data_IF_495271382612
#
_entry.id   IF_495271382612
#
_cell.length_a   1.000
_cell.length_b   1.000
_cell.length_c   1.000
_cell.angle_alpha   90.00
_cell.angle_beta   90.00
_cell.angle_gamma   90.00
#
_symmetry.space_group_name_H-M   'P 1'
#
loop_
_entity.id
_entity.type
_entity.pdbx_description
1 polymer ?
#
# COMPACT_ATOMS: atom_id res chain seq x y z
N UNK A 1 -8.79 -31.23 22.22
CA UNK A 1 -8.42 -30.48 22.94
C UNK A 1 -7.09 -29.91 22.80
N UNK A 2 -5.56 -30.02 21.77
CA UNK A 2 -4.52 -29.84 21.86
C UNK A 2 -4.68 -28.83 20.27
N UNK A 3 -5.77 -28.87 19.69
CA UNK A 3 -6.02 -28.05 18.47
C UNK A 3 -6.19 -26.36 18.97
N UNK A 4 -6.88 -26.39 19.56
CA UNK A 4 -7.40 -25.05 20.40
C UNK A 4 -5.91 -24.36 20.72
N UNK A 5 -5.39 -24.58 21.49
CA UNK A 5 -3.52 -24.25 21.92
C UNK A 5 -2.77 -23.77 20.78
N UNK A 6 -3.34 -24.40 19.59
CA UNK A 6 -2.31 -24.11 18.62
C UNK A 6 -2.75 -22.96 17.83
N UNK A 7 -4.19 -22.88 17.53
CA UNK A 7 -4.85 -22.09 17.14
C UNK A 7 -4.97 -20.43 17.99
N UNK A 8 -4.75 -20.30 19.03
CA UNK A 8 -4.95 -19.09 19.95
C UNK A 8 -3.09 -19.19 19.79
N UNK A 9 -1.97 -19.59 19.81
CA UNK A 9 -0.79 -19.34 19.38
C UNK A 9 -0.67 -18.66 18.78
N UNK A 10 -1.41 -19.27 17.69
CA UNK A 10 -1.22 -18.88 16.13
C UNK A 10 -1.98 -17.24 15.97
N UNK A 11 -3.03 -16.95 16.65
CA UNK A 11 -3.85 -15.55 16.78
C UNK A 11 -2.85 -14.57 17.46
N UNK A 12 -2.38 -15.07 18.43
CA UNK A 12 -1.50 -14.04 19.09
C UNK A 12 0.20 -13.70 18.51
N UNK A 13 0.45 -14.74 17.82
CA UNK A 13 1.88 -14.55 17.31
C UNK A 13 1.18 -13.37 15.71
N UNK A 14 0.11 -13.89 15.20
CA UNK A 14 -0.78 -12.77 14.17
C UNK A 14 -0.47 -11.27 14.82
N UNK A 15 -1.19 -11.02 15.57
CA UNK A 15 -1.33 -9.87 16.33
C UNK A 15 0.16 -9.13 16.84
N UNK A 16 0.99 -9.86 17.34
CA UNK A 16 2.62 -9.34 17.28
C UNK A 16 2.91 -9.14 16.40
N UNK A 17 2.59 -10.02 14.98
CA UNK A 17 3.48 -9.39 13.94
C UNK A 17 3.03 -8.19 13.24
N UNK A 18 0.94 -7.63 13.07
CA UNK A 18 0.58 -6.55 13.14
C UNK A 18 1.02 -5.63 14.08
N UNK A 19 1.67 -5.62 15.26
CA UNK A 19 2.45 -4.46 15.61
C UNK A 19 3.35 -3.43 14.75
N UNK A 20 4.40 -4.21 13.61
CA UNK A 20 5.29 -4.12 12.58
C UNK A 20 4.73 -2.29 12.18
N UNK A 21 3.08 -2.88 11.85
CA UNK A 21 2.57 -1.31 11.45
C UNK A 21 2.45 -0.67 12.23
N UNK A 22 2.21 -0.46 13.23
CA UNK A 22 1.83 0.57 14.40
C UNK A 22 3.07 1.95 13.63
N UNK A 23 1.90 2.87 13.69
CA UNK A 23 2.36 4.16 13.11
C UNK A 23 2.32 4.50 11.90
N UNK A 24 2.35 3.30 11.02
CA UNK A 24 2.55 4.10 9.82
C UNK A 24 1.69 4.70 9.06
N UNK A 25 0.73 5.17 9.80
CA UNK A 25 -0.05 6.46 9.01
C UNK A 25 0.25 7.73 9.22
N UNK A 26 1.64 7.72 9.98
CA UNK A 26 2.86 8.90 9.64
C UNK A 26 3.29 8.89 8.50
N UNK A 27 3.43 8.15 7.56
CA UNK A 27 3.86 7.99 6.23
C UNK A 27 2.80 8.36 5.17
N UNK A 28 1.43 9.03 5.59
CA UNK A 28 0.59 9.40 4.56
C UNK A 28 1.03 10.88 4.14
N UNK A 29 2.13 11.66 4.82
CA UNK A 29 3.08 12.74 4.53
C UNK A 29 4.01 12.11 3.16
N UNK A 30 4.50 11.48 2.94
CA UNK A 30 5.34 10.90 1.90
C UNK A 30 4.38 10.07 0.73
N UNK A 31 3.24 9.52 0.85
CA UNK A 31 2.31 9.03 0.12
C UNK A 31 1.86 11.09 -0.56
N UNK A 32 1.66 11.79 0.00
CA UNK A 32 0.77 12.70 -0.71
C UNK A 32 2.20 13.67 -1.18
N UNK A 33 3.43 13.87 -0.55
CA UNK A 33 4.10 13.93 -1.31
C UNK A 33 5.16 13.72 -2.61
N UNK A 34 4.78 12.12 -2.69
CA UNK A 34 4.59 10.85 -3.93
C UNK A 34 3.87 11.47 -4.76
N UNK A 35 2.36 11.91 -4.14
CA UNK A 35 1.08 12.18 -5.79
C UNK A 35 1.65 13.11 -5.83
N UNK A 36 1.96 14.36 -5.64
CA UNK A 36 2.38 15.95 -5.83
C UNK A 36 3.26 15.83 -6.94
N UNK A 37 4.25 15.16 -6.46
CA UNK A 37 5.84 15.25 -7.19
C UNK A 37 5.86 14.50 -8.60
N UNK A 38 5.28 13.72 -8.49
CA UNK A 38 4.87 12.97 -10.14
C UNK A 38 4.04 13.53 -10.73
N UNK A 39 2.85 14.01 -10.21
CA UNK A 39 1.59 15.07 -10.90
C UNK A 39 2.38 15.83 -11.42
N UNK A 40 3.08 16.68 -10.80
CA UNK A 40 4.02 18.05 -10.99
C UNK A 40 4.90 17.33 -12.29
N UNK A 41 5.58 16.21 -11.79
CA UNK A 41 6.59 15.84 -13.21
C UNK A 41 6.21 15.57 -14.49
N UNK A 42 4.98 14.94 -14.40
CA UNK A 42 4.15 14.74 -15.71
C UNK A 42 3.54 15.99 -16.11
N UNK A 43 3.18 16.69 -15.46
CA UNK A 43 2.79 18.00 -16.01
C UNK A 43 3.88 18.78 -16.88
N UNK A 44 5.04 18.93 -15.87
CA UNK A 44 6.26 19.70 -16.89
C UNK A 44 6.71 18.64 -18.14
N UNK A 45 6.64 17.26 -18.07
CA UNK A 45 7.51 16.54 -19.04
C UNK A 45 6.50 17.15 -20.12
N UNK A 46 5.07 16.56 -19.99
CA UNK A 46 3.96 17.21 -21.35
C UNK A 46 4.52 18.45 -21.98
N UNK A 47 4.63 19.62 -20.79
CA UNK A 47 4.78 20.72 -21.58
C UNK A 47 6.31 21.64 -21.71
N UNK A 48 7.15 20.39 -21.35
CA UNK A 48 8.65 20.70 -22.11
C UNK A 48 8.56 19.61 -23.75
N UNK A 49 7.72 18.82 -24.27
CA UNK A 49 7.56 17.88 -25.09
C UNK A 49 8.56 16.37 -24.96
N UNK A 50 8.51 16.19 -23.59
CA UNK A 50 9.42 14.77 -23.11
C UNK A 50 8.57 14.53 -23.10
N UNK A 51 8.82 12.53 -22.90
CA UNK A 51 7.80 11.23 -22.56
C UNK A 51 7.28 11.29 -20.96
N UNK A 52 6.43 11.98 -21.17
CA UNK A 52 5.85 12.49 -19.70
C UNK A 52 5.02 10.97 -19.43
N UNK A 53 4.39 10.02 -20.14
CA UNK A 53 3.37 8.45 -19.32
C UNK A 53 4.28 7.98 -18.94
N UNK A 54 5.32 7.85 -18.80
CA UNK A 54 6.18 7.03 -17.32
C UNK A 54 5.59 7.35 -16.36
N UNK A 55 6.15 8.62 -16.40
CA UNK A 55 5.73 9.42 -14.93
C UNK A 55 4.22 9.62 -14.60
N UNK A 56 3.38 9.52 -15.80
CA UNK A 56 1.69 9.32 -15.17
C UNK A 56 1.52 8.23 -15.00
N UNK A 57 2.31 7.12 -15.43
CA UNK A 57 2.24 5.46 -14.93
C UNK A 57 2.13 5.32 -13.75
N UNK A 58 3.57 6.04 -13.09
CA UNK A 58 4.01 5.92 -11.75
C UNK A 58 2.61 6.77 -10.82
N UNK A 59 2.16 8.08 -11.22
CA UNK A 59 1.49 8.60 -10.34
C UNK A 59 0.24 7.68 -10.43
N UNK A 60 -0.68 7.13 -11.64
CA UNK A 60 -1.69 6.53 -11.47
C UNK A 60 -1.25 5.32 -10.70
N UNK A 61 -0.28 4.41 -10.63
CA UNK A 61 0.09 3.35 -9.52
C UNK A 61 -0.25 3.56 -8.09
N UNK A 62 0.66 4.78 -8.15
CA UNK A 62 0.30 5.34 -6.31
C UNK A 62 -1.08 6.19 -5.80
N UNK A 63 -1.46 5.95 -6.87
CA UNK A 63 -3.07 6.77 -6.51
C UNK A 63 -3.91 5.92 -6.68
N UNK A 64 -3.75 4.50 -7.26
CA UNK A 64 -4.48 3.28 -7.57
C UNK A 64 -3.74 2.61 -5.89
N UNK A 65 -2.49 2.74 -5.16
CA UNK A 65 -2.90 2.09 -3.98
C UNK A 65 -3.48 2.76 -2.84
N UNK A 66 -3.68 4.20 -3.35
CA UNK A 66 -4.57 4.71 -2.17
C UNK A 66 -5.93 4.56 -2.66
N UNK A 67 -6.36 4.38 -3.51
CA UNK A 67 -7.84 3.42 -4.08
C UNK A 67 -7.94 2.00 -3.41
N UNK A 68 -7.00 1.05 -3.38
CA UNK A 68 -7.17 0.10 -2.64
C UNK A 68 -6.71 0.27 -1.08
N UNK A 69 -6.18 0.87 -0.48
CA UNK A 69 -5.83 1.56 0.96
C UNK A 69 -7.78 2.23 1.49
N UNK A 70 -8.39 2.53 1.15
CA UNK A 70 -9.10 3.35 1.59
C UNK A 70 -10.68 2.19 1.22
N UNK A 71 -10.39 1.66 0.40
CA UNK A 71 -11.41 0.36 0.05
C UNK A 71 -11.34 -1.22 0.94
N UNK A 72 -10.25 -1.25 0.98
CA UNK A 72 -9.65 -2.63 1.62
C UNK A 72 -9.16 -2.86 2.55
N UNK A 73 -8.00 -2.19 2.63
CA UNK A 73 -6.76 -1.62 3.95
C UNK A 73 -7.93 -0.83 4.95
N UNK A 74 -8.58 0.34 4.89
CA UNK A 74 -8.73 1.14 5.84
C UNK A 74 -10.04 0.38 6.67
N UNK A 75 -11.20 0.12 6.00
CA UNK A 75 -12.50 -0.40 6.34
C UNK A 75 -12.36 -1.81 7.33
N UNK A 76 -10.68 -2.74 7.06
CA UNK A 76 -10.21 -3.59 7.43
C UNK A 76 -9.68 -3.13 8.89
N UNK A 77 -9.03 -2.36 8.94
CA UNK A 77 -8.01 -1.60 10.23
C UNK A 77 -9.16 -1.13 11.47
N UNK A 78 -10.03 -0.31 10.37
CA UNK A 78 -11.09 0.48 11.34
C UNK A 78 -11.66 -1.15 12.00
N UNK A 79 -12.24 -2.27 11.41
CA UNK A 79 -13.03 -3.42 11.76
C UNK A 79 -12.25 -4.27 12.96
N UNK A 80 -11.05 -4.36 12.92
CA UNK A 80 -9.64 -4.84 13.79
C UNK A 80 -9.30 -3.56 14.70
N UNK A 81 -9.90 -2.47 14.79
CA UNK A 81 -9.34 -1.58 15.38
C UNK A 81 -7.46 -1.46 15.77
N UNK A 82 -6.98 -1.25 14.51
CA UNK A 82 -5.75 -1.59 13.60
C UNK A 82 -5.28 -3.00 14.34
N UNK A 83 -5.48 -4.07 14.03
CA UNK A 83 -5.07 -5.59 14.73
C UNK A 83 -5.02 -5.34 15.85
N UNK A 84 -5.63 -4.64 16.78
CA UNK A 84 -5.60 -4.82 18.35
C UNK A 84 -6.39 -5.87 18.89
N UNK A 85 -7.51 -5.91 17.99
CA UNK A 85 -8.58 -7.20 18.63
C UNK A 85 -8.89 -7.85 16.81
N UNK A 86 -8.81 -9.64 17.67
CA UNK A 86 -9.14 -10.04 16.58
C UNK A 86 -10.58 -10.63 16.23
N UNK A 87 -11.50 -10.11 15.26
CA UNK A 87 -12.80 -10.80 15.45
C UNK A 87 -13.36 -12.21 15.51
N UNK A 88 -14.45 -12.70 15.79
CA UNK A 88 -14.46 -14.26 15.25
C UNK A 88 -14.51 -14.13 13.88
N UNK A 89 -14.39 -15.16 12.91
CA UNK A 89 -14.07 -15.24 11.70
C UNK A 89 -13.33 -14.39 10.83
N UNK A 90 -12.35 -13.94 11.91
CA UNK A 90 -10.69 -13.12 11.27
C UNK A 90 -10.17 -13.84 10.08
N UNK A 91 -10.46 -14.66 9.70
CA UNK A 91 -9.83 -15.12 8.29
C UNK A 91 -10.33 -14.33 6.92
N UNK A 92 -11.08 -13.68 6.66
CA UNK A 92 -11.65 -12.84 5.60
C UNK A 92 -10.96 -11.84 5.80
N UNK A 93 -11.28 -10.64 7.18
CA UNK A 93 -10.17 -9.60 6.98
C UNK A 93 -9.24 -10.05 6.97
N UNK A 94 -8.49 -11.01 7.53
CA UNK A 94 -6.93 -11.12 7.16
C UNK A 94 -6.49 -11.41 5.63
N UNK A 95 -7.40 -11.89 4.87
CA UNK A 95 -7.09 -12.13 3.78
C UNK A 95 -7.01 -10.83 2.90
N UNK A 96 -8.45 -10.05 3.30
CA UNK A 96 -8.72 -8.59 2.55
C UNK A 96 -7.63 -7.75 2.66
N UNK A 97 -6.97 -7.68 4.04
CA UNK A 97 -5.72 -6.93 4.49
C UNK A 97 -4.67 -7.32 3.73
N UNK A 98 -4.25 -8.61 3.86
CA UNK A 98 -2.84 -8.93 3.38
C UNK A 98 -2.40 -8.70 1.35
N UNK A 99 -3.98 -9.21 0.91
CA UNK A 99 -3.94 -8.89 -0.53
C UNK A 99 -3.71 -7.48 -0.90
N UNK A 100 -4.51 -6.60 0.00
CA UNK A 100 -4.75 -5.42 -0.26
C UNK A 100 -3.14 -4.72 -0.41
N UNK A 101 -2.75 -5.03 0.56
CA UNK A 101 -1.04 -4.58 1.14
C UNK A 101 -0.44 -5.37 -0.08
N UNK A 102 -0.07 -6.74 -0.70
CA UNK A 102 0.53 -6.94 -1.93
C UNK A 102 0.07 -6.52 -3.15
N UNK A 103 -1.18 -5.98 -3.22
CA UNK A 103 -1.63 -5.27 -4.53
C UNK A 103 -0.87 -4.02 -4.94
N UNK A 104 -0.86 -3.76 -2.93
CA UNK A 104 0.26 -2.24 -3.12
C UNK A 104 1.34 -2.48 -3.27
N UNK A 105 2.11 -3.14 -2.54
CA UNK A 105 3.37 -3.17 -3.10
C UNK A 105 4.02 -3.32 -4.12
N UNK A 106 3.29 -4.14 -5.46
CA UNK A 106 3.31 -4.41 -6.73
C UNK A 106 3.61 -2.84 -7.40
N UNK A 107 2.31 -2.41 -6.84
CA UNK A 107 1.46 -1.04 -7.87
C UNK A 107 2.97 -0.22 -7.54
N UNK A 108 3.63 0.38 -6.19
CA UNK A 108 4.51 0.84 -5.89
C UNK A 108 5.79 0.32 -6.44
N UNK A 109 5.91 -0.97 -6.37
CA UNK A 109 7.34 -1.44 -7.55
C UNK A 109 7.43 -1.20 -8.68
N UNK A 110 6.09 -1.24 -9.41
CA UNK A 110 5.82 -0.75 -10.77
C UNK A 110 6.00 0.51 -10.77
N UNK A 111 5.65 1.44 -10.31
CA UNK A 111 5.81 3.02 -10.10
C UNK A 111 6.88 3.66 -9.85
N UNK A 112 7.51 2.56 -9.15
CA UNK A 112 9.19 2.84 -8.74
C UNK A 112 9.87 2.76 -10.02
N UNK A 113 9.36 1.69 -11.07
CA UNK A 113 10.73 0.99 -12.11
C UNK A 113 10.43 1.48 -13.03
N UNK A 114 9.23 2.34 -13.47
CA UNK A 114 8.63 3.62 -14.30
C UNK A 114 9.03 4.67 -14.24
N UNK A 115 9.26 5.00 -13.11
CA UNK A 115 9.84 6.52 -13.11
C UNK A 115 11.55 6.28 -12.99
N UNK A 116 12.22 5.23 -12.47
CA UNK A 116 13.63 5.08 -12.79
C UNK A 116 13.73 5.20 -14.61
N UNK A 117 13.11 4.28 -15.42
CA UNK A 117 13.18 4.34 -16.80
C UNK A 117 12.78 5.76 -17.03
N UNK A 118 12.13 6.62 -16.60
CA UNK A 118 11.83 7.56 -16.92
C UNK A 118 12.96 9.01 -16.68
N UNK A 119 13.87 8.46 -16.16
CA UNK A 119 15.42 9.32 -15.68
C UNK A 119 16.05 8.77 -16.79
N UNK A 120 16.32 7.52 -16.81
CA UNK A 120 17.50 6.67 -17.55
C UNK A 120 17.05 6.90 -19.13
N UNK A 121 15.95 6.75 -19.30
CA UNK A 121 15.76 6.93 -21.09
C UNK A 121 15.62 8.33 -21.55
N UNK A 122 16.50 9.25 -20.95
CA UNK A 122 16.72 10.66 -21.25
C UNK A 122 18.38 10.48 -22.06
N UNK A 123 18.57 9.81 -22.94
CA UNK A 123 19.75 10.13 -23.29
C UNK A 123 19.86 11.21 -24.88
#
# INVERSE_FOLDING_TARGET
MRDQWGSFCDRAAYLISQRAYDGWSLFAIVIVGALVSTLALSIWFNRSGEPYWLVATAFLCIAATQVIFWLLTFPTNKATHNWTVLPEGWGTPRYQWEYSHAASAILNFVALFVLLLSVLGKD
#
